data_IF_551705012626
#
_entry.id   IF_551705012626
#
_cell.length_a   1.000
_cell.length_b   1.000
_cell.length_c   1.000
_cell.angle_alpha   90.00
_cell.angle_beta   90.00
_cell.angle_gamma   90.00
#
_symmetry.space_group_name_H-M   'P 1'
#
loop_
_entity.id
_entity.type
_entity.pdbx_description
1 polymer ?
#
# COMPACT_ATOMS: atom_id res chain seq x y z
N UNK A 1 -92.67 64.52 63.68
CA UNK A 1 -91.87 63.76 62.40
C UNK A 1 -90.49 63.51 62.94
N UNK A 2 -89.97 62.19 62.58
CA UNK A 2 -89.02 61.47 62.49
C UNK A 2 -88.25 61.70 64.35
N UNK A 3 -88.58 60.17 64.72
CA UNK A 3 -87.22 59.44 65.31
C UNK A 3 -87.05 58.41 64.75
N UNK A 4 -86.17 57.83 64.23
CA UNK A 4 -85.67 57.39 63.09
C UNK A 4 -85.07 55.62 63.76
N UNK A 5 -85.46 54.59 63.94
CA UNK A 5 -84.90 53.41 64.22
C UNK A 5 -84.10 53.11 63.05
N UNK A 6 -82.98 53.81 63.53
CA UNK A 6 -81.38 53.03 62.64
C UNK A 6 -80.62 51.62 63.49
N UNK A 7 -81.34 50.59 63.84
CA UNK A 7 -80.45 49.42 64.19
C UNK A 7 -79.57 49.07 63.41
N UNK A 8 -78.67 50.07 63.02
CA UNK A 8 -77.59 49.05 62.50
C UNK A 8 -76.75 48.58 63.63
N UNK A 9 -77.14 47.48 64.16
CA UNK A 9 -76.45 46.28 64.84
C UNK A 9 -75.35 46.08 63.80
N UNK A 10 -73.84 46.59 63.88
CA UNK A 10 -73.02 46.43 63.65
C UNK A 10 -72.48 45.28 64.39
N UNK A 11 -72.63 43.66 63.91
CA UNK A 11 -72.14 42.52 64.82
C UNK A 11 -70.17 42.80 64.34
N UNK A 12 -70.00 43.81 65.15
CA UNK A 12 -68.38 43.83 64.90
C UNK A 12 -68.06 42.57 65.88
N UNK A 13 -67.85 41.69 65.21
CA UNK A 13 -67.34 40.19 66.11
C UNK A 13 -65.84 41.20 66.74
N UNK A 14 -66.15 41.30 67.55
CA UNK A 14 -64.72 42.01 68.49
C UNK A 14 -63.80 40.96 68.63
N UNK A 15 -62.77 41.22 67.83
CA UNK A 15 -61.37 41.00 67.82
C UNK A 15 -60.78 41.59 69.25
N UNK A 16 -60.87 40.80 70.09
CA UNK A 16 -60.22 41.57 71.16
C UNK A 16 -59.56 40.63 71.88
N UNK A 17 -58.59 40.37 71.07
CA UNK A 17 -57.08 40.00 71.18
C UNK A 17 -56.63 39.98 72.41
N UNK A 18 -56.27 38.82 73.46
CA UNK A 18 -55.82 39.50 74.38
C UNK A 18 -54.28 39.70 74.77
N UNK A 19 -53.79 40.54 74.95
CA UNK A 19 -52.07 41.14 75.28
C UNK A 19 -51.36 39.69 75.38
N UNK A 20 -51.58 38.33 75.91
CA UNK A 20 -50.69 37.54 75.87
C UNK A 20 -50.74 36.46 75.15
N UNK A 21 -52.34 36.40 73.96
CA UNK A 21 -51.92 35.58 72.58
C UNK A 21 -51.58 36.46 71.70
N UNK A 22 -51.71 38.19 71.94
CA UNK A 22 -50.60 38.51 71.06
C UNK A 22 -49.06 38.86 71.43
N UNK A 23 -48.75 38.21 72.48
CA UNK A 23 -47.00 38.36 73.21
C UNK A 23 -46.90 36.79 72.54
N UNK A 24 -47.79 35.73 72.67
CA UNK A 24 -47.49 34.66 72.27
C UNK A 24 -46.94 34.54 70.48
N UNK A 25 -47.89 34.78 69.66
CA UNK A 25 -47.95 35.22 68.33
C UNK A 25 -46.64 35.75 67.86
N UNK A 26 -46.11 37.07 68.53
CA UNK A 26 -45.02 38.31 68.10
C UNK A 26 -43.52 36.75 68.58
N UNK A 27 -43.74 35.99 69.72
CA UNK A 27 -42.35 35.23 69.88
C UNK A 27 -42.24 34.11 69.29
N UNK A 28 -43.70 33.31 68.48
CA UNK A 28 -43.35 32.38 67.53
C UNK A 28 -42.59 33.24 66.52
N UNK A 29 -43.35 34.24 65.37
CA UNK A 29 -43.41 34.82 64.72
C UNK A 29 -41.69 35.42 65.00
N UNK A 30 -41.25 35.96 65.82
CA UNK A 30 -39.43 36.29 66.30
C UNK A 30 -38.48 35.01 65.82
N UNK A 31 -39.01 33.61 66.74
CA UNK A 31 -38.32 32.18 66.64
C UNK A 31 -38.38 31.91 64.93
N UNK A 32 -39.39 31.84 64.25
CA UNK A 32 -39.23 31.55 62.63
C UNK A 32 -38.65 32.67 61.86
N UNK A 33 -38.57 34.07 62.82
CA UNK A 33 -37.75 35.19 61.35
C UNK A 33 -36.26 34.69 61.69
N UNK A 34 -35.84 34.58 63.00
CA UNK A 34 -34.70 34.22 63.17
C UNK A 34 -34.08 32.97 62.52
N UNK A 35 -34.71 31.61 62.38
CA UNK A 35 -34.68 30.82 61.81
C UNK A 35 -34.92 31.31 60.39
N UNK A 36 -35.29 31.98 59.54
CA UNK A 36 -35.38 32.69 58.60
C UNK A 36 -34.05 33.22 57.91
N UNK A 37 -33.53 34.24 58.55
CA UNK A 37 -32.40 34.93 58.52
C UNK A 37 -31.00 34.20 58.86
N UNK A 38 -31.02 33.18 59.52
CA UNK A 38 -29.91 32.19 59.53
C UNK A 38 -30.28 31.29 57.94
N UNK A 39 -31.03 31.10 57.37
CA UNK A 39 -31.33 30.26 55.83
C UNK A 39 -30.70 31.11 55.25
N UNK A 40 -31.36 32.39 55.04
CA UNK A 40 -30.88 33.60 54.04
C UNK A 40 -29.10 33.45 54.02
N UNK A 41 -28.62 33.81 55.12
CA UNK A 41 -26.89 33.98 55.43
C UNK A 41 -26.61 32.57 54.83
N UNK A 42 -27.04 31.23 54.78
CA UNK A 42 -26.45 29.97 54.16
C UNK A 42 -27.39 30.21 52.56
N UNK A 43 -27.81 30.82 52.05
CA UNK A 43 -28.42 30.76 50.61
C UNK A 43 -27.16 31.85 50.20
N UNK A 44 -26.63 33.06 50.89
CA UNK A 44 -25.68 33.77 50.57
C UNK A 44 -24.80 33.26 50.12
N UNK A 45 -24.23 32.84 51.28
CA UNK A 45 -23.07 31.79 50.53
C UNK A 45 -23.32 30.57 49.41
N UNK A 46 -24.04 30.40 49.33
CA UNK A 46 -23.58 29.38 48.50
C UNK A 46 -24.30 30.22 47.12
N UNK A 47 -24.99 31.12 46.94
CA UNK A 47 -25.03 31.93 45.77
C UNK A 47 -23.49 32.28 45.31
N UNK A 48 -23.34 33.25 46.25
CA UNK A 48 -21.42 33.45 45.78
C UNK A 48 -20.74 32.33 45.32
N UNK A 49 -20.98 30.87 45.67
CA UNK A 49 -19.77 29.84 45.82
C UNK A 49 -20.07 29.28 44.10
N UNK A 50 -21.62 29.55 43.72
CA UNK A 50 -22.48 29.02 42.51
C UNK A 50 -21.69 30.44 41.16
N UNK A 51 -21.93 31.66 41.84
CA UNK A 51 -21.20 32.53 41.15
C UNK A 51 -20.05 32.47 40.68
N UNK A 52 -18.65 31.66 42.13
CA UNK A 52 -17.70 31.86 41.29
C UNK A 52 -17.71 30.93 40.04
N UNK A 53 -18.36 29.65 40.59
CA UNK A 53 -17.89 28.59 39.62
C UNK A 53 -18.35 29.15 38.41
N UNK A 54 -19.43 29.26 38.02
CA UNK A 54 -20.15 30.14 37.02
C UNK A 54 -19.18 31.01 36.20
N UNK A 55 -18.53 31.08 36.77
CA UNK A 55 -17.29 32.52 36.26
C UNK A 55 -16.05 31.82 35.80
N UNK A 56 -15.96 30.76 36.50
CA UNK A 56 -14.46 29.25 36.21
C UNK A 56 -14.98 29.03 34.57
N UNK A 57 -15.84 28.29 35.04
CA UNK A 57 -16.68 27.59 33.34
C UNK A 57 -17.28 28.75 32.95
N UNK A 58 -16.97 30.27 32.44
CA UNK A 58 -17.26 31.02 31.23
C UNK A 58 -15.80 31.16 30.75
N UNK A 59 -14.68 31.20 31.66
CA UNK A 59 -13.33 31.08 31.15
C UNK A 59 -12.83 29.32 30.40
N UNK A 60 -13.50 28.50 31.19
CA UNK A 60 -12.92 27.40 30.28
C UNK A 60 -13.98 27.11 29.67
N UNK A 61 -15.24 27.69 29.09
CA UNK A 61 -15.46 27.76 27.61
C UNK A 61 -15.06 28.49 26.11
N UNK A 62 -14.68 29.42 26.87
CA UNK A 62 -13.77 30.30 26.14
C UNK A 62 -12.37 29.87 25.69
N UNK A 63 -11.59 29.03 26.04
CA UNK A 63 -10.48 28.23 25.79
C UNK A 63 -11.11 27.35 25.14
N UNK A 64 -12.02 26.51 25.46
CA UNK A 64 -12.32 25.25 24.63
C UNK A 64 -13.05 25.99 23.34
N UNK A 65 -13.92 27.05 22.81
CA UNK A 65 -13.91 27.39 21.96
C UNK A 65 -12.57 27.92 21.09
N UNK A 66 -11.72 28.03 21.53
CA UNK A 66 -10.63 28.81 20.46
C UNK A 66 -9.75 27.35 20.27
N UNK A 67 -9.60 26.49 21.00
CA UNK A 67 -9.13 24.72 20.56
C UNK A 67 -10.21 24.33 19.66
N UNK A 68 -11.45 24.66 19.51
CA UNK A 68 -12.57 23.89 18.72
C UNK A 68 -11.67 24.94 17.13
N UNK A 69 -11.48 26.41 17.57
CA UNK A 69 -11.54 26.99 15.98
C UNK A 69 -9.71 26.71 15.64
N UNK A 70 -9.36 26.32 16.15
CA UNK A 70 -7.61 26.06 15.95
C UNK A 70 -8.31 24.86 15.21
N UNK A 71 -8.53 23.62 15.84
CA UNK A 71 -8.42 22.49 14.95
C UNK A 71 -9.73 22.51 13.73
N UNK A 72 -10.76 23.41 13.42
CA UNK A 72 -11.53 23.58 12.25
C UNK A 72 -10.19 24.13 11.22
N UNK A 73 -9.64 25.10 11.41
CA UNK A 73 -8.96 25.56 10.92
C UNK A 73 -7.56 24.64 9.98
N UNK A 74 -6.80 23.65 11.16
CA UNK A 74 -5.79 22.67 10.69
C UNK A 74 -7.13 21.54 9.96
N UNK A 75 -8.10 21.20 10.06
CA UNK A 75 -8.89 20.33 9.32
C UNK A 75 -8.67 20.91 8.23
N UNK A 76 -9.04 22.62 7.79
CA UNK A 76 -9.76 22.90 6.81
C UNK A 76 -8.08 22.70 6.00
N UNK A 77 -7.04 23.00 6.47
CA UNK A 77 -5.57 22.85 5.48
C UNK A 77 -5.89 21.71 5.20
N UNK A 78 -5.51 20.21 5.81
CA UNK A 78 -5.61 18.64 5.56
C UNK A 78 -7.18 18.95 4.70
N UNK A 79 -7.83 19.23 4.56
CA UNK A 79 -8.90 18.89 3.38
C UNK A 79 -8.31 19.86 2.03
N UNK A 80 -7.89 20.50 2.08
CA UNK A 80 -7.44 21.40 0.65
C UNK A 80 -6.12 20.76 0.55
N UNK A 81 -5.07 20.05 1.58
CA UNK A 81 -4.41 19.00 1.29
C UNK A 81 -4.46 17.69 0.66
N UNK A 82 -5.85 17.33 1.07
CA UNK A 82 -6.36 15.79 0.41
C UNK A 82 -7.31 16.44 -1.19
N UNK A 83 -7.92 17.06 -0.83
CA UNK A 83 -8.46 17.90 -2.03
C UNK A 83 -7.88 18.60 -3.10
N UNK A 84 -6.37 18.93 -3.14
CA UNK A 84 -5.35 18.90 -3.87
C UNK A 84 -4.52 17.43 -4.13
N UNK A 85 -4.66 16.47 -4.07
CA UNK A 85 -4.26 15.19 -5.10
C UNK A 85 -3.09 15.92 -5.94
N UNK A 86 -2.01 14.86 -5.63
CA UNK A 86 -1.07 15.51 -6.59
C UNK A 86 -1.42 15.24 -7.98
N UNK A 87 -2.28 15.72 -8.70
CA UNK A 87 -3.09 16.03 -9.96
C UNK A 87 -2.16 15.32 -11.39
N UNK A 88 -1.21 16.08 -11.12
CA UNK A 88 0.48 15.70 -11.80
C UNK A 88 0.47 14.44 -11.73
N UNK A 89 0.29 14.09 -10.39
CA UNK A 89 0.72 12.20 -10.75
C UNK A 89 -0.32 11.04 -11.32
N UNK A 90 -1.31 11.61 -10.66
CA UNK A 90 -2.34 11.10 -10.86
C UNK A 90 -2.58 11.06 -12.99
N UNK A 91 -2.40 12.20 -13.41
CA UNK A 91 -2.98 12.20 -14.85
C UNK A 91 -1.92 11.27 -15.54
N UNK A 92 -0.10 11.70 -15.00
CA UNK A 92 1.10 10.87 -15.22
C UNK A 92 0.54 9.46 -15.23
N UNK A 93 0.37 8.86 -14.13
CA UNK A 93 0.35 7.49 -13.95
C UNK A 93 -1.22 7.06 -14.76
N UNK A 94 -2.49 7.26 -15.21
CA UNK A 94 -3.22 7.26 -15.98
C UNK A 94 -3.08 7.03 -17.42
N UNK A 95 -2.35 8.02 -17.98
CA UNK A 95 -1.51 7.85 -19.66
C UNK A 95 -0.59 6.97 -19.38
N UNK A 96 0.28 6.84 -18.56
CA UNK A 96 1.22 5.16 -18.43
C UNK A 96 0.31 3.74 -18.82
N UNK A 97 -0.28 4.00 -17.86
CA UNK A 97 -1.73 2.95 -17.82
C UNK A 97 -2.60 2.59 -19.58
N UNK A 98 -3.08 3.37 -19.67
CA UNK A 98 -3.25 3.63 -21.17
C UNK A 98 -2.38 3.25 -22.08
N UNK A 99 -0.85 4.14 -22.35
CA UNK A 99 0.35 3.59 -23.37
C UNK A 99 0.48 1.60 -22.59
N UNK A 100 0.73 1.78 -21.82
CA UNK A 100 0.90 0.24 -21.62
C UNK A 100 -0.12 -1.01 -21.69
N UNK A 101 -1.52 -0.50 -21.68
CA UNK A 101 -2.82 -0.94 -22.14
C UNK A 101 -2.22 -1.09 -23.89
N UNK A 102 -2.49 -0.12 -24.07
CA UNK A 102 -2.48 -0.63 -26.19
C UNK A 102 -0.92 -1.73 -26.33
N UNK A 103 0.43 -1.35 -25.38
CA UNK A 103 1.44 -2.32 -25.94
C UNK A 103 1.00 -3.72 -25.58
N UNK A 104 0.41 -3.60 -24.52
CA UNK A 104 0.02 -5.18 -24.12
C UNK A 104 -0.69 -5.96 -25.52
N UNK A 105 -1.81 -5.36 -26.47
CA UNK A 105 -2.81 -5.74 -27.11
C UNK A 105 -2.08 -5.40 -28.23
N UNK A 106 -0.95 -4.82 -28.81
CA UNK A 106 -0.02 -5.19 -29.62
C UNK A 106 1.37 -6.26 -29.61
N UNK A 107 1.70 -6.72 -28.13
CA UNK A 107 2.15 -7.82 -27.74
C UNK A 107 1.43 -8.89 -28.19
N UNK A 108 -0.01 -8.92 -27.32
CA UNK A 108 -0.61 -9.82 -27.79
C UNK A 108 -0.87 -10.71 -29.22
N UNK A 109 -1.23 -9.52 -30.25
CA UNK A 109 -1.49 -9.52 -31.42
C UNK A 109 -0.01 -10.15 -32.36
N UNK A 110 1.43 -9.79 -31.86
CA UNK A 110 2.36 -10.02 -32.08
C UNK A 110 2.72 -12.14 -31.59
N UNK A 111 2.34 -12.40 -30.26
CA UNK A 111 2.80 -12.98 -30.12
C UNK A 111 1.49 -14.24 -30.87
N UNK A 112 -0.04 -14.33 -31.13
CA UNK A 112 -0.53 -14.61 -32.13
C UNK A 112 -0.11 -15.16 -33.01
N UNK A 113 0.50 -14.33 -33.94
CA UNK A 113 1.24 -14.73 -35.48
C UNK A 113 2.20 -15.47 -35.25
N UNK A 114 3.45 -15.49 -34.19
CA UNK A 114 4.52 -16.21 -34.08
C UNK A 114 3.98 -17.53 -33.22
N UNK A 115 2.90 -17.56 -32.79
CA UNK A 115 2.55 -18.96 -32.20
C UNK A 115 1.96 -19.96 -33.48
N UNK A 116 1.19 -18.75 -34.44
CA UNK A 116 0.77 -19.50 -35.89
C UNK A 116 2.09 -20.01 -36.58
N UNK A 117 2.91 -19.10 -36.81
CA UNK A 117 4.35 -19.45 -37.93
C UNK A 117 4.95 -20.69 -37.03
N UNK A 118 5.48 -20.84 -35.68
CA UNK A 118 5.37 -21.74 -34.75
C UNK A 118 4.86 -23.21 -35.07
N UNK A 119 4.01 -22.96 -34.83
CA UNK A 119 2.96 -24.30 -34.90
C UNK A 119 2.82 -24.59 -36.76
N UNK A 120 3.34 -23.91 -37.82
CA UNK A 120 3.50 -23.98 -38.63
C UNK A 120 4.71 -25.01 -39.14
N UNK A 121 5.73 -24.16 -38.67
CA UNK A 121 7.38 -24.28 -39.08
C UNK A 121 7.39 -26.31 -37.99
N UNK A 122 6.82 -26.63 -37.12
CA UNK A 122 6.67 -27.72 -36.08
C UNK A 122 5.61 -28.79 -37.20
N UNK A 123 4.61 -28.36 -37.58
CA UNK A 123 3.96 -29.18 -38.89
C UNK A 123 4.92 -29.58 -40.15
N UNK A 124 5.74 -28.73 -40.67
CA UNK A 124 6.84 -28.66 -41.68
C UNK A 124 7.87 -30.20 -41.40
N UNK A 125 8.35 -29.64 -39.83
CA UNK A 125 9.51 -30.62 -39.48
C UNK A 125 8.67 -31.86 -39.33
N UNK A 126 7.90 -31.87 -38.55
CA UNK A 126 6.74 -33.38 -38.51
C UNK A 126 6.93 -34.27 -39.32
N UNK A 127 6.35 -33.48 -41.11
CA UNK A 127 6.08 -34.07 -42.04
C UNK A 127 7.00 -34.51 -43.03
N UNK A 128 8.43 -33.78 -42.10
CA UNK A 128 10.05 -34.09 -43.21
C UNK A 128 9.94 -35.55 -43.37
N UNK A 129 10.70 -35.87 -44.70
CA UNK A 129 11.22 -37.24 -44.31
C UNK A 129 12.37 -37.62 -43.89
N UNK A 130 12.44 -38.74 -43.33
CA UNK A 130 13.70 -39.15 -42.92
C UNK A 130 14.95 -39.07 -43.87
N UNK A 131 16.05 -38.68 -43.66
CA UNK A 131 17.28 -38.67 -44.65
C UNK A 131 17.37 -40.00 -45.38
N UNK A 132 16.82 -41.02 -44.74
CA UNK A 132 17.35 -42.56 -44.69
C UNK A 132 16.00 -43.00 -45.86
N UNK A 133 14.79 -42.38 -46.33
CA UNK A 133 13.63 -42.68 -46.95
C UNK A 133 13.69 -42.09 -48.23
N UNK A 134 14.20 -42.22 -49.27
CA UNK A 134 14.53 -41.67 -50.69
C UNK A 134 13.24 -42.82 -51.47
N UNK A 135 12.34 -42.81 -51.01
CA UNK A 135 11.11 -43.36 -51.32
C UNK A 135 10.83 -41.96 -52.26
N UNK A 136 10.06 -42.43 -53.81
CA UNK A 136 9.27 -40.91 -54.68
C UNK A 136 10.55 -39.76 -55.19
N UNK A 137 11.52 -39.72 -54.63
CA UNK A 137 12.38 -39.11 -54.97
C UNK A 137 13.70 -39.55 -56.76
N UNK A 138 13.28 -41.07 -57.17
CA UNK A 138 13.65 -41.33 -58.80
C UNK A 138 14.62 -41.79 -58.33
N UNK A 139 15.20 -42.48 -57.07
CA UNK A 139 15.96 -43.83 -56.56
C UNK A 139 15.86 -45.09 -56.65
N UNK A 140 16.28 -46.05 -57.47
CA UNK A 140 15.21 -47.21 -56.86
C UNK A 140 15.87 -47.92 -54.93
N UNK A 141 14.55 -47.85 -54.22
CA UNK A 141 15.03 -48.48 -53.20
C UNK A 141 15.95 -49.62 -52.60
N UNK A 142 17.68 -49.15 -52.02
CA UNK A 142 18.23 -49.86 -52.06
C UNK A 142 17.94 -51.02 -51.13
N UNK A 143 17.49 -52.40 -51.42
CA UNK A 143 17.17 -52.78 -50.22
C UNK A 143 18.31 -52.85 -49.31
N UNK A 144 18.34 -51.84 -47.94
CA UNK A 144 19.55 -52.00 -47.17
C UNK A 144 19.62 -53.47 -46.25
N UNK A 145 19.35 -54.40 -46.55
CA UNK A 145 19.71 -56.03 -46.41
C UNK A 145 21.05 -56.56 -46.29
N UNK A 146 21.79 -55.69 -47.24
CA UNK A 146 23.13 -55.41 -47.07
C UNK A 146 23.84 -55.27 -45.58
N UNK A 147 23.64 -55.92 -44.67
CA UNK A 147 24.75 -55.53 -42.93
C UNK A 147 26.05 -54.72 -43.68
N UNK A 148 26.45 -54.02 -43.94
CA UNK A 148 27.38 -52.62 -43.91
C UNK A 148 28.40 -53.59 -42.96
N UNK A 149 29.12 -54.52 -43.60
CA UNK A 149 29.98 -55.65 -43.09
C UNK A 149 30.75 -54.30 -42.77
N UNK A 150 31.51 -54.02 -41.04
CA UNK A 150 32.35 -53.50 -41.04
C UNK A 150 33.57 -53.77 -40.80
N UNK A 151 33.93 -53.60 -41.98
CA UNK A 151 35.26 -53.69 -42.42
C UNK A 151 35.83 -52.78 -41.63
N UNK A 152 37.05 -52.88 -40.92
CA UNK A 152 37.65 -52.29 -39.80
C UNK A 152 38.44 -51.34 -40.52
N UNK A 153 38.53 -50.45 -40.91
CA UNK A 153 39.28 -49.95 -41.97
C UNK A 153 40.45 -49.61 -40.89
N UNK A 154 41.62 -50.21 -41.34
CA UNK A 154 42.88 -49.49 -40.57
C UNK A 154 43.56 -48.31 -40.98
N UNK A 155 43.63 -46.96 -40.06
CA UNK A 155 43.81 -46.07 -40.62
C UNK A 155 45.35 -45.89 -41.64
N UNK A 156 45.06 -45.87 -42.06
CA UNK A 156 46.41 -45.13 -43.57
C UNK A 156 46.73 -43.78 -42.97
N UNK A 157 48.26 -44.01 -42.73
CA UNK A 157 48.48 -42.93 -42.47
C UNK A 157 49.44 -42.38 -43.44
N UNK A 158 48.94 -40.79 -43.48
CA UNK A 158 49.30 -39.89 -45.00
C UNK A 158 50.03 -39.16 -44.84
N UNK A 159 51.14 -39.75 -43.30
CA UNK A 159 52.51 -38.97 -43.73
C UNK A 159 53.55 -40.19 -44.15
N UNK A 160 53.65 -41.31 -43.60
CA UNK A 160 54.51 -42.48 -43.47
C UNK A 160 53.78 -43.57 -44.49
N UNK A 161 52.78 -43.39 -45.16
CA UNK A 161 51.96 -44.35 -45.98
C UNK A 161 51.77 -45.84 -45.14
N UNK A 162 51.86 -45.89 -44.45
CA UNK A 162 51.82 -47.26 -43.25
C UNK A 162 50.17 -47.34 -42.93
N UNK A 163 49.89 -48.43 -42.52
CA UNK A 163 48.93 -48.50 -42.42
C UNK A 163 48.58 -49.16 -40.42
N UNK A 164 47.26 -48.71 -39.93
CA UNK A 164 47.19 -49.18 -38.28
C UNK A 164 47.58 -47.71 -37.53
N UNK A 165 47.56 -46.89 -37.99
CA UNK A 165 47.80 -44.72 -37.47
C UNK A 165 46.92 -43.85 -38.30
N UNK A 166 46.72 -42.47 -37.75
CA UNK A 166 46.39 -41.74 -39.12
C UNK A 166 47.66 -40.70 -38.90
N UNK A 167 47.87 -39.62 -39.47
CA UNK A 167 48.67 -38.86 -39.86
C UNK A 167 49.31 -38.05 -38.20
N UNK A 168 48.21 -37.76 -37.90
CA UNK A 168 48.48 -36.90 -36.12
C UNK A 168 49.10 -37.48 -35.34
N UNK A 169 48.89 -39.47 -35.31
CA UNK A 169 49.87 -40.32 -34.83
C UNK A 169 50.88 -40.81 -35.13
N UNK A 170 51.30 -40.20 -36.23
CA UNK A 170 53.11 -40.59 -36.53
C UNK A 170 53.73 -40.43 -35.67
N UNK A 171 54.61 -41.68 -35.48
CA UNK A 171 55.63 -41.01 -34.75
C UNK A 171 56.70 -40.71 -35.80
N UNK A 172 56.83 -40.85 -36.63
CA UNK A 172 58.21 -40.09 -37.49
C UNK A 172 57.21 -38.43 -37.91
N UNK A 173 56.58 -38.19 -37.90
CA UNK A 173 56.07 -36.30 -38.06
C UNK A 173 56.09 -36.10 -36.75
N UNK A 174 56.04 -36.71 -35.92
CA UNK A 174 55.83 -36.08 -34.35
C UNK A 174 57.49 -35.54 -34.10
N UNK A 175 58.20 -37.01 -34.24
CA UNK A 175 59.67 -36.85 -34.05
C UNK A 175 60.58 -35.21 -35.31
N UNK A 176 59.69 -35.72 -36.20
CA UNK A 176 60.30 -33.99 -37.21
C UNK A 176 59.50 -33.04 -36.75
N UNK A 177 58.91 -32.48 -36.26
CA UNK A 177 58.32 -31.56 -35.66
C UNK A 177 58.83 -30.92 -34.19
N UNK A 178 59.26 -32.14 -33.58
CA UNK A 178 59.95 -31.96 -32.53
C UNK A 178 61.69 -31.48 -32.24
N UNK A 179 62.36 -31.34 -33.65
CA UNK A 179 63.60 -30.89 -34.15
C UNK A 179 63.53 -29.75 -34.28
N UNK A 180 61.98 -29.18 -34.93
CA UNK A 180 62.25 -27.42 -34.81
C UNK A 180 61.62 -26.36 -34.35
N UNK A 181 62.11 -27.03 -33.14
CA UNK A 181 61.44 -25.97 -32.22
C UNK A 181 62.60 -25.22 -30.99
N UNK A 182 64.08 -25.49 -30.98
CA UNK A 182 64.71 -24.79 -30.82
C UNK A 182 65.52 -23.40 -31.84
N UNK A 183 64.27 -22.59 -31.82
CA UNK A 183 64.68 -21.14 -31.80
C UNK A 183 63.89 -20.41 -31.15
N UNK A 184 64.00 -19.59 -30.41
CA UNK A 184 63.44 -18.35 -29.49
C UNK A 184 62.55 -17.54 -30.47
N UNK A 185 61.44 -17.19 -30.50
CA UNK A 185 60.83 -15.96 -31.06
C UNK A 185 60.76 -14.80 -30.34
N UNK A 186 61.14 -13.18 -31.12
CA UNK A 186 61.83 -12.33 -30.22
C UNK A 186 60.59 -11.45 -29.38
N UNK A 187 59.40 -11.45 -28.97
CA UNK A 187 58.02 -10.71 -28.36
C UNK A 187 56.99 -11.58 -27.99
N UNK A 188 57.62 -11.14 -26.70
CA UNK A 188 56.21 -11.38 -25.84
C UNK A 188 56.35 -10.58 -24.61
N UNK A 189 55.32 -9.29 -24.40
CA UNK A 189 55.35 -8.01 -23.69
C UNK A 189 54.37 -8.75 -22.43
N UNK A 190 55.14 -9.38 -21.29
CA UNK A 190 54.05 -9.44 -20.09
C UNK A 190 53.57 -8.50 -19.58
N UNK A 191 52.01 -8.23 -19.70
CA UNK A 191 50.91 -7.41 -19.27
C UNK A 191 50.60 -8.22 -17.48
N UNK A 192 51.18 -7.87 -16.43
CA UNK A 192 50.88 -8.42 -15.07
C UNK A 192 49.92 -7.87 -14.61
N UNK A 193 48.59 -8.22 -14.03
CA UNK A 193 47.44 -8.43 -13.26
C UNK A 193 48.19 -8.29 -12.21
N UNK A 194 48.47 -7.35 -11.00
CA UNK A 194 48.34 -6.80 -9.73
C UNK A 194 47.06 -6.48 -8.71
N UNK A 195 46.68 -7.20 -8.18
CA UNK A 195 45.20 -7.16 -7.28
C UNK A 195 45.77 -6.18 -6.85
N UNK A 196 44.76 -5.23 -6.10
CA UNK A 196 44.82 -4.01 -5.13
C UNK A 196 43.44 -4.92 -3.94
#
# INVERSE_FOLDING_TARGET
MALSDDEDSENEVGDSYTFGELQFAFDELLVEFKKQCSQCSLVKKTMTSVEKEKDLLVVENEHLKNDIAMLEHEQGKKENDIAKPNSSSDIALEKEVESLREKNVNLEKSFSKFTLGSNKLEEMLGSQRSYLDKTGIGYAPLEVKAKLKKARIRPHCTYCNRMGHTRNKCFRRIAHSHHSHTRPSPYHDAITFRQV
#
